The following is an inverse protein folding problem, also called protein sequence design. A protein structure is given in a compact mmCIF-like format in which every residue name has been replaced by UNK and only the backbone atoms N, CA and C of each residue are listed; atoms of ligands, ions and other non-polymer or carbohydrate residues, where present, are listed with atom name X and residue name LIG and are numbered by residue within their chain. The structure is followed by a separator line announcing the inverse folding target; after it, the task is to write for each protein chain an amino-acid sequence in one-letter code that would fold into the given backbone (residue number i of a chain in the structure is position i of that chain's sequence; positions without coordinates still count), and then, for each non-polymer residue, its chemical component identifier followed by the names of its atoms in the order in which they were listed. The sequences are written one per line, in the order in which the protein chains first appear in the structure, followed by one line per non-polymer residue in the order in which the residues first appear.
data_IF_969146912164
#
_entry.id   IF_969146912164
#
_cell.length_a   1.000
_cell.length_b   1.000
_cell.length_c   1.000
_cell.angle_alpha   90.00
_cell.angle_beta   90.00
_cell.angle_gamma   90.00
#
_symmetry.space_group_name_H-M   'P 1'
#
loop_
_entity.id
_entity.type
_entity.pdbx_description
1 polymer ?
#
# COMPACT_ATOMS: atom_id res chain seq x y z
N UNK A 1 7.36 17.91 -5.35
CA UNK A 1 6.53 16.47 -5.48
C UNK A 1 4.99 17.43 -5.54
N UNK A 2 4.95 16.88 -7.46
CA UNK A 2 2.85 17.59 -7.19
C UNK A 2 1.98 17.17 -6.28
N UNK A 3 1.08 17.95 -6.05
CA UNK A 3 0.03 17.65 -4.94
C UNK A 3 -0.66 16.14 -5.44
N UNK A 4 -0.75 15.74 -6.44
CA UNK A 4 -1.55 15.01 -7.43
C UNK A 4 -0.71 13.65 -6.63
N UNK A 5 0.31 13.62 -7.20
CA UNK A 5 1.06 12.51 -6.52
C UNK A 5 0.99 11.85 -5.42
N UNK A 6 1.58 12.36 -4.66
CA UNK A 6 1.16 12.46 -2.88
C UNK A 6 -0.10 11.57 -2.65
N UNK A 7 -1.75 12.81 -3.33
CA UNK A 7 -2.73 11.79 -3.08
C UNK A 7 -2.87 10.18 -3.54
N UNK A 8 -1.93 9.98 -4.87
CA UNK A 8 -2.77 8.68 -4.92
C UNK A 8 -1.92 7.92 -4.22
N UNK A 9 -0.70 8.13 -3.77
CA UNK A 9 0.06 7.48 -3.13
C UNK A 9 -0.75 7.02 -1.44
N UNK A 10 -1.42 7.77 -1.01
CA UNK A 10 -2.27 7.55 0.20
C UNK A 10 -3.52 7.34 -0.16
N UNK A 11 -4.12 7.20 -0.91
CA UNK A 11 -5.40 6.36 -1.54
C UNK A 11 -5.06 5.00 -1.85
N UNK A 12 -3.54 4.65 -2.81
CA UNK A 12 -3.04 3.07 -2.94
C UNK A 12 -3.12 2.35 -1.37
N UNK A 13 -2.13 2.94 -0.56
CA UNK A 13 -1.67 2.61 0.52
C UNK A 13 -2.77 2.14 1.80
N UNK A 14 -3.96 3.21 1.31
CA UNK A 14 -5.38 3.43 2.02
C UNK A 14 -5.82 2.02 1.09
N UNK A 15 -6.06 1.23 0.38
CA UNK A 15 -6.24 0.24 0.09
C UNK A 15 -5.88 -1.04 0.25
N UNK A 16 -4.36 -1.05 0.13
CA UNK A 16 -3.45 -2.01 0.65
C UNK A 16 -3.63 -2.21 2.29
N UNK A 17 -3.98 -1.24 2.83
CA UNK A 17 -4.25 -1.66 4.28
C UNK A 17 -5.72 -1.93 4.60
N UNK A 18 -6.92 -1.41 4.20
CA UNK A 18 -8.09 -1.77 4.34
C UNK A 18 -8.94 -3.05 3.44
N UNK A 19 -8.24 -3.46 2.62
CA UNK A 19 -8.94 -4.63 1.63
C UNK A 19 -7.57 -5.75 1.23
N UNK A 20 -7.88 -7.45 2.03
CA UNK A 20 -6.68 -7.90 2.05
C UNK A 20 -7.13 -8.78 0.30
N UNK A 21 -5.64 -8.91 -0.36
CA UNK A 21 -5.71 -9.79 -1.50
C UNK A 21 -5.78 -9.02 -3.02
N UNK A 22 -5.82 -7.93 -3.05
CA UNK A 22 -5.85 -6.79 -3.94
C UNK A 22 -4.54 -6.94 -4.91
N UNK A 23 -5.03 -7.61 -6.02
CA UNK A 23 -3.60 -7.47 -7.02
C UNK A 23 -3.39 -5.95 -7.47
N UNK A 24 -2.23 -6.20 -8.13
CA UNK A 24 -1.55 -4.94 -9.07
C UNK A 24 -2.86 -4.55 -9.90
N UNK A 25 -3.30 -5.73 -10.49
CA UNK A 25 -4.29 -4.93 -11.68
C UNK A 25 -5.71 -3.97 -11.17
N UNK A 26 -5.95 -4.95 -10.18
CA UNK A 26 -7.57 -4.52 -9.31
C UNK A 26 -6.73 -3.07 -8.68
N UNK A 27 -5.72 -2.49 -8.40
CA UNK A 27 -5.41 -1.00 -8.05
C UNK A 27 -5.10 -0.59 -9.16
N UNK A 28 -4.29 -0.66 -10.36
CA UNK A 28 -5.02 0.24 -11.50
C UNK A 28 -5.93 0.38 -11.97
N UNK A 29 -6.76 -0.65 -12.36
CA UNK A 29 -8.04 -0.41 -11.73
C UNK A 29 -8.92 0.71 -11.36
N UNK A 30 -8.56 0.62 -10.25
CA UNK A 30 -9.37 2.15 -8.88
C UNK A 30 -8.52 3.19 -9.58
N UNK A 31 -7.44 3.11 -9.58
CA UNK A 31 -6.58 3.92 -10.13
C UNK A 31 -7.25 4.85 -11.46
N UNK A 32 -7.58 4.08 -12.29
CA UNK A 32 -8.68 4.24 -13.23
C UNK A 32 -9.64 4.97 -13.19
N UNK A 33 -10.85 4.61 -12.73
CA UNK A 33 -11.96 4.91 -11.92
C UNK A 33 -11.87 6.27 -11.55
N UNK A 34 -11.23 6.68 -10.83
CA UNK A 34 -10.90 7.13 -9.40
C UNK A 34 -9.94 9.05 -10.22
N UNK A 35 -8.65 8.42 -10.40
CA UNK A 35 -8.30 9.37 -10.89
C UNK A 35 -8.30 9.52 -12.51
N UNK A 36 -9.16 8.80 -13.09
CA UNK A 36 -8.75 9.21 -15.53
C UNK A 36 -7.53 8.75 -15.35
N UNK A 37 -6.97 7.91 -15.06
CA UNK A 37 -5.55 7.62 -15.41
C UNK A 37 -5.22 6.63 -16.98
N UNK A 38 -5.11 6.56 -17.43
CA UNK A 38 -5.02 6.25 -18.54
C UNK A 38 -4.39 4.43 -18.75
N UNK A 39 -4.84 3.30 -18.00
CA UNK A 39 -4.08 1.85 -17.46
C UNK A 39 -3.92 1.19 -18.75
N UNK A 40 -4.34 1.69 -19.79
CA UNK A 40 -4.86 0.67 -21.09
C UNK A 40 -3.27 1.26 -21.78
N UNK A 41 -2.46 2.65 -21.40
CA UNK A 41 -1.26 2.53 -22.01
C UNK A 41 -0.43 1.96 -21.16
N UNK A 42 0.46 1.35 -21.83
CA UNK A 42 1.32 -0.10 -21.46
C UNK A 42 2.57 1.37 -20.07
N UNK A 43 3.13 2.19 -20.51
CA UNK A 43 3.96 2.90 -19.81
C UNK A 43 3.14 3.45 -18.89
N UNK A 44 2.11 3.67 -18.48
CA UNK A 44 1.21 4.42 -17.43
C UNK A 44 1.09 3.20 -16.55
N UNK A 45 0.74 1.95 -17.10
CA UNK A 45 0.55 0.42 -16.28
C UNK A 45 1.82 0.44 -15.56
N UNK A 46 3.01 0.41 -15.95
CA UNK A 46 4.62 -0.10 -15.44
C UNK A 46 4.95 1.36 -13.99
N UNK A 47 4.67 2.73 -14.73
CA UNK A 47 5.05 3.37 -13.82
C UNK A 47 4.31 3.00 -12.25
N UNK A 48 2.66 2.93 -12.52
CA UNK A 48 2.14 2.39 -11.39
C UNK A 48 2.00 1.16 -10.55
N UNK A 49 2.77 0.83 -11.57
CA UNK A 49 3.09 -0.57 -11.19
C UNK A 49 3.79 -1.02 -9.94
N UNK A 50 5.21 -0.08 -10.43
CA UNK A 50 6.32 0.55 -9.34
C UNK A 50 5.36 1.57 -8.36
N UNK A 51 5.11 1.60 -8.36
CA UNK A 51 4.35 3.11 -7.04
C UNK A 51 3.84 2.10 -6.52
N UNK A 52 2.73 1.22 -6.71
CA UNK A 52 2.22 0.32 -6.09
C UNK A 52 3.09 -0.76 -5.88
N UNK A 53 3.90 -1.50 -6.37
CA UNK A 53 4.67 -2.00 -5.19
C UNK A 53 5.63 -1.54 -4.19
N UNK A 54 5.83 -0.17 -4.42
CA UNK A 54 6.47 0.71 -3.35
C UNK A 54 5.71 0.63 -2.25
N UNK A 55 4.54 1.23 -2.36
CA UNK A 55 3.41 1.22 -0.89
C UNK A 55 2.91 0.03 -0.49
N UNK A 56 3.16 -1.04 -1.16
CA UNK A 56 2.97 -2.11 -0.62
C UNK A 56 4.38 -2.38 0.44
N UNK A 57 5.68 -2.75 -0.56
CA UNK A 57 6.60 -2.80 0.59
C UNK A 57 6.41 -1.74 2.45
N UNK A 58 6.16 -0.43 2.09
CA UNK A 58 5.63 0.29 2.85
C UNK A 58 4.99 -0.37 4.03
N UNK A 59 3.50 -0.63 3.48
CA UNK A 59 2.58 -1.08 4.48
C UNK A 59 3.25 -2.18 4.73
N UNK A 60 3.77 -3.08 4.56
CA UNK A 60 3.96 -4.23 5.05
C UNK A 60 5.08 -4.18 6.16
N UNK A 61 6.36 -3.47 5.84
CA UNK A 61 7.11 -2.99 6.72
C UNK A 61 6.95 -2.43 8.10
N UNK A 62 5.79 -1.07 7.88
CA UNK A 62 4.81 -0.31 9.39
C UNK A 62 4.57 -1.63 9.92
N UNK A 63 3.20 -2.83 9.56
CA UNK A 63 2.82 -3.93 10.01
C UNK A 63 3.71 -4.52 10.77
N UNK A 64 4.58 -5.20 9.96
CA UNK A 64 6.26 -5.97 11.08
C UNK A 64 6.90 -5.14 11.75
N UNK A 65 6.80 -3.80 11.60
CA UNK A 65 7.43 -2.76 13.01
C UNK A 65 6.35 -3.06 14.22
N UNK A 66 5.22 -2.77 13.61
CA UNK A 66 4.00 -2.89 14.61
C UNK A 66 3.95 -3.93 15.55
N UNK A 67 4.09 -5.35 14.48
CA UNK A 67 4.43 -6.49 15.35
C UNK A 67 5.44 -6.76 16.45
N UNK A 68 6.38 -6.20 16.37
CA UNK A 68 7.35 -6.28 17.04
C UNK A 68 7.40 -5.39 18.06
N UNK A 69 7.06 -4.19 17.86
CA UNK A 69 6.59 -3.09 19.02
C UNK A 69 5.67 -3.88 20.15
N UNK A 70 4.58 -4.31 19.05
CA UNK A 70 3.22 -4.83 20.24
C UNK A 70 3.90 -6.04 20.89
N UNK A 71 4.70 -7.04 20.15
CA UNK A 71 5.65 -7.89 21.03
C UNK A 71 6.69 -7.50 22.04
N UNK A 72 7.27 -6.45 22.25
CA UNK A 72 8.22 -5.88 23.15
C UNK A 72 7.22 -5.44 24.09
N UNK A 73 6.70 -4.92 23.84
CA UNK A 73 5.62 -4.45 24.98
C UNK A 73 5.02 -5.53 25.70
N UNK A 74 4.45 -6.37 25.42
CA UNK A 74 4.27 -7.79 26.48
C UNK A 74 5.17 -8.04 27.32
N UNK A 75 4.47 -7.75 28.45
CA UNK A 75 4.91 -8.22 29.80
C UNK A 75 4.90 -9.58 30.03
N UNK A 76 6.64 -10.69 29.92
CA UNK A 76 6.92 -11.72 29.96
C UNK A 76 6.19 -12.39 31.21
N UNK A 77 4.69 -12.74 31.17
CA UNK A 77 4.51 -13.27 32.05
C UNK A 77 5.30 -14.26 32.91
N UNK A 78 5.79 -14.15 34.06
CA UNK A 78 6.22 -14.97 34.98
C UNK A 78 5.80 -15.94 35.33
N UNK A 79 6.31 -17.26 34.48
CA UNK A 79 5.98 -18.31 35.39
C UNK A 79 5.96 -18.34 37.08
N UNK A 80 4.71 -18.65 37.46
CA UNK A 80 4.37 -19.06 38.93
C UNK A 80 4.76 -21.00 38.79
#
# INVERSE_FOLDING_TARGET
MGKKETRIRKYIKGLIRNRKYLTVEDICLYLERYYGVPISVPSVFYKYKKIINECRREVYNERRREKRRKKSSRPKGGRS
#
